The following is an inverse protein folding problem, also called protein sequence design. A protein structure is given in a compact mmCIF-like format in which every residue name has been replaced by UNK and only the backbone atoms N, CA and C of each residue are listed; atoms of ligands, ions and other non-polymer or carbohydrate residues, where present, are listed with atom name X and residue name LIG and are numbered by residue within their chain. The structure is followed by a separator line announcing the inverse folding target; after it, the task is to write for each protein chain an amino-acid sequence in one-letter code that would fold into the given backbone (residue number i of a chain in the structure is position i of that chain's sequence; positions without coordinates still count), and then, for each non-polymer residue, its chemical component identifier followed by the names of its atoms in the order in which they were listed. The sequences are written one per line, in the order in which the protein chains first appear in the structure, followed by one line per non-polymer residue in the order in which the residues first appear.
data_IF_740564243439
#
_entry.id   IF_740564243439
#
_cell.length_a   1.000
_cell.length_b   1.000
_cell.length_c   1.000
_cell.angle_alpha   90.00
_cell.angle_beta   90.00
_cell.angle_gamma   90.00
#
_symmetry.space_group_name_H-M   'P 1'
#
loop_
_entity.id
_entity.type
_entity.pdbx_description
1 polymer ?
#
# COMPACT_ATOMS: atom_id res chain seq x y z
N UNK A 1 6.82 6.50 41.22
CA UNK A 1 6.30 6.70 39.79
C UNK A 1 6.46 8.34 39.64
N UNK A 2 7.49 8.70 38.52
CA UNK A 2 7.94 10.20 38.25
C UNK A 2 6.75 10.56 37.47
N UNK A 3 6.11 11.80 37.27
CA UNK A 3 5.30 12.89 35.89
C UNK A 3 6.30 14.00 35.60
N UNK A 4 6.24 13.30 34.26
CA UNK A 4 7.05 15.04 33.57
C UNK A 4 5.91 15.45 32.53
N UNK A 5 5.35 16.42 32.34
CA UNK A 5 4.79 17.24 31.38
C UNK A 5 5.29 18.28 30.72
N UNK A 6 5.26 18.45 30.00
CA UNK A 6 6.01 18.62 28.76
C UNK A 6 4.59 19.37 27.35
N UNK A 7 5.51 20.06 26.83
CA UNK A 7 4.35 21.11 25.50
C UNK A 7 5.08 20.47 24.44
N UNK A 8 4.44 20.21 23.57
CA UNK A 8 4.62 19.79 22.13
C UNK A 8 3.64 20.92 21.41
N UNK A 9 4.70 21.35 19.83
CA UNK A 9 4.64 22.08 19.10
C UNK A 9 3.25 20.80 18.09
N UNK A 10 2.00 21.51 17.58
CA UNK A 10 1.33 21.00 16.75
C UNK A 10 1.15 22.03 15.84
N UNK A 11 1.50 21.59 14.27
CA UNK A 11 0.78 22.37 12.92
C UNK A 11 -0.23 21.71 12.24
N UNK A 12 -0.57 22.62 12.11
CA UNK A 12 -2.42 22.42 11.31
C UNK A 12 -2.40 22.99 10.07
N UNK A 13 -2.78 21.98 8.98
CA UNK A 13 -2.51 21.99 7.64
C UNK A 13 -3.86 21.92 7.47
N UNK A 14 -4.34 23.49 6.72
CA UNK A 14 -5.86 23.35 5.80
C UNK A 14 -5.54 24.12 4.79
N UNK A 15 -6.78 24.30 3.98
CA UNK A 15 -6.92 24.59 3.02
C UNK A 15 -5.67 23.90 1.82
N UNK A 16 -5.50 22.79 1.51
CA UNK A 16 -4.79 21.59 0.83
C UNK A 16 -5.53 21.53 -0.67
N UNK A 17 -4.67 22.05 -1.04
CA UNK A 17 -4.91 22.40 -2.83
C UNK A 17 -5.57 21.27 -3.77
N UNK A 18 -6.54 21.99 -4.07
CA UNK A 18 -7.44 20.76 -4.82
C UNK A 18 -6.63 19.57 -5.85
N UNK A 19 -5.36 19.81 -5.76
CA UNK A 19 -4.37 18.54 -6.68
C UNK A 19 -5.01 17.57 -5.50
N UNK A 20 -4.34 17.59 -4.00
CA UNK A 20 -4.43 16.43 -3.20
C UNK A 20 -5.97 15.99 -2.87
N UNK A 21 -6.88 16.71 -2.69
CA UNK A 21 -7.91 16.26 -2.09
C UNK A 21 -7.93 15.86 -0.49
N UNK A 22 -6.88 16.99 0.01
CA UNK A 22 -7.40 16.14 1.45
C UNK A 22 -7.90 16.90 2.57
N UNK A 23 -8.23 16.00 3.69
CA UNK A 23 -9.16 16.78 4.70
C UNK A 23 -8.02 17.53 5.51
N UNK A 24 -7.70 18.49 6.54
CA UNK A 24 -6.89 18.92 7.38
C UNK A 24 -5.81 18.26 7.68
N UNK A 25 -4.77 18.42 7.89
CA UNK A 25 -3.68 17.25 8.40
C UNK A 25 -3.16 18.24 9.45
N UNK A 26 -3.01 17.33 10.79
CA UNK A 26 -2.46 17.59 12.13
C UNK A 26 -1.12 17.10 11.83
N UNK A 27 0.20 17.70 12.60
CA UNK A 27 1.37 16.91 12.60
C UNK A 27 1.74 17.33 14.25
N UNK A 28 2.17 16.52 14.83
CA UNK A 28 3.29 16.60 15.82
C UNK A 28 5.04 16.27 15.78
N UNK A 29 5.53 17.01 16.21
CA UNK A 29 6.93 16.16 16.06
C UNK A 29 7.34 16.75 17.32
N UNK A 30 8.62 15.73 17.45
CA UNK A 30 9.09 15.43 18.81
C UNK A 30 10.26 15.02 18.43
N UNK A 31 11.70 15.54 18.69
CA UNK A 31 13.28 15.52 18.39
C UNK A 31 13.70 15.44 19.81
N UNK A 32 14.22 14.32 20.43
CA UNK A 32 14.48 13.41 21.38
C UNK A 32 16.37 13.95 21.87
N UNK A 33 17.09 14.51 20.66
CA UNK A 33 18.32 14.67 20.98
C UNK A 33 18.78 14.83 18.97
N UNK A 34 20.35 14.25 19.17
CA UNK A 34 20.73 14.23 17.62
C UNK A 34 20.23 12.87 17.21
N UNK A 35 19.92 12.54 16.24
CA UNK A 35 19.44 12.07 15.55
C UNK A 35 18.04 10.69 15.95
N UNK A 36 17.33 11.04 17.10
CA UNK A 36 16.28 10.34 17.71
C UNK A 36 14.61 11.67 17.27
N UNK A 37 13.95 10.86 17.21
CA UNK A 37 12.77 11.48 16.76
C UNK A 37 11.57 10.93 16.59
N UNK A 38 10.39 11.63 17.11
CA UNK A 38 8.39 10.78 16.94
C UNK A 38 7.85 12.11 15.86
N UNK A 39 7.00 11.50 15.20
CA UNK A 39 5.81 12.07 14.45
C UNK A 39 5.08 11.48 14.78
N UNK A 40 4.05 12.08 14.81
CA UNK A 40 2.69 11.80 14.96
C UNK A 40 1.70 12.21 13.35
N UNK A 41 1.14 12.06 12.48
CA UNK A 41 0.25 12.61 11.64
C UNK A 41 -0.77 12.03 11.40
N UNK A 42 -2.14 12.88 11.94
CA UNK A 42 -3.59 12.78 11.86
C UNK A 42 -4.33 13.46 10.73
N UNK A 43 -5.37 12.40 10.15
CA UNK A 43 -6.19 13.48 8.86
C UNK A 43 -7.48 12.60 8.95
N UNK A 44 -8.48 13.12 9.09
CA UNK A 44 -9.65 12.65 9.16
C UNK A 44 -10.29 11.16 9.93
N UNK A 45 -9.54 11.21 11.71
CA UNK A 45 -9.49 10.41 12.56
C UNK A 45 -8.60 9.17 12.26
N UNK A 46 -7.95 9.15 11.11
CA UNK A 46 -6.91 7.94 10.59
C UNK A 46 -5.86 8.83 11.42
N UNK A 47 -4.42 7.98 12.15
CA UNK A 47 -3.46 8.58 12.54
C UNK A 47 -2.55 7.48 12.03
N UNK A 48 -1.10 8.21 12.12
CA UNK A 48 0.12 7.31 11.50
C UNK A 48 1.47 7.91 12.78
N UNK A 49 2.17 7.15 13.46
CA UNK A 49 3.32 7.18 14.13
C UNK A 49 4.31 6.75 13.76
N UNK A 50 5.70 7.19 13.27
CA UNK A 50 6.83 6.93 13.09
C UNK A 50 7.57 7.45 14.32
N UNK A 51 8.26 6.43 14.80
CA UNK A 51 9.71 6.28 16.04
C UNK A 51 11.38 6.11 15.22
N UNK A 52 11.93 7.20 15.48
CA UNK A 52 13.63 6.72 14.59
C UNK A 52 14.41 6.64 15.76
N UNK A 53 15.18 5.92 16.33
CA UNK A 53 16.38 6.13 17.18
C UNK A 53 17.65 6.60 16.88
N UNK A 54 17.91 6.58 15.39
CA UNK A 54 18.94 6.72 14.58
C UNK A 54 19.04 7.11 13.36
N UNK A 55 18.32 8.49 13.22
CA UNK A 55 18.53 8.82 11.58
C UNK A 55 19.41 10.01 11.26
N UNK A 56 19.95 10.68 12.25
CA UNK A 56 21.22 11.48 11.83
C UNK A 56 20.74 12.77 11.54
N UNK A 57 19.80 13.51 12.44
CA UNK A 57 19.47 14.26 11.80
C UNK A 57 18.20 15.20 12.95
N UNK A 58 17.51 15.91 12.35
CA UNK A 58 15.76 16.38 12.78
C UNK A 58 14.67 15.20 11.83
N UNK A 59 13.92 15.04 12.62
CA UNK A 59 12.91 14.50 12.02
C UNK A 59 12.09 15.70 10.62
N UNK A 60 12.40 16.90 10.36
CA UNK A 60 12.27 17.61 9.36
C UNK A 60 13.68 17.34 8.78
N UNK A 61 14.87 17.30 8.62
CA UNK A 61 15.96 16.83 7.84
C UNK A 61 15.83 15.74 7.38
N UNK A 62 15.04 14.82 8.31
CA UNK A 62 14.94 13.42 7.78
C UNK A 62 14.04 12.86 6.69
N UNK A 63 13.22 13.61 6.94
CA UNK A 63 11.81 13.28 5.75
C UNK A 63 12.34 14.16 4.44
N UNK A 64 12.92 15.08 4.39
CA UNK A 64 13.46 15.30 3.12
C UNK A 64 14.43 14.55 2.62
N UNK A 65 14.79 13.60 3.14
CA UNK A 65 16.19 12.29 2.64
C UNK A 65 15.79 11.29 2.39
N UNK A 66 14.39 10.92 3.17
CA UNK A 66 13.71 9.52 2.75
C UNK A 66 12.57 9.42 1.98
N UNK A 67 12.20 8.53 0.85
CA UNK A 67 11.04 8.17 0.31
C UNK A 67 10.11 7.70 1.03
N UNK A 68 8.65 8.23 0.10
CA UNK A 68 7.82 8.09 0.59
C UNK A 68 7.02 6.45 0.97
N UNK A 69 7.51 5.44 -0.16
CA UNK A 69 7.45 4.18 0.50
C UNK A 69 8.36 4.01 1.63
N UNK A 70 9.18 3.96 2.22
CA UNK A 70 9.95 4.38 3.23
C UNK A 70 9.09 4.56 4.72
N UNK A 71 8.40 5.24 4.24
CA UNK A 71 7.80 6.32 5.50
C UNK A 71 6.51 5.37 5.84
N UNK A 72 5.91 5.07 4.85
CA UNK A 72 4.57 4.03 4.92
C UNK A 72 4.77 2.78 5.42
N UNK A 73 6.05 2.57 5.13
CA UNK A 73 6.31 1.12 5.27
C UNK A 73 6.56 1.03 6.64
N UNK A 74 7.58 2.41 7.58
CA UNK A 74 7.82 2.18 9.15
C UNK A 74 6.47 2.68 9.50
N UNK A 75 5.54 3.44 9.52
CA UNK A 75 4.06 4.37 10.34
C UNK A 75 3.41 3.16 9.52
N UNK A 76 2.70 2.55 8.89
CA UNK A 76 1.92 1.85 8.56
C UNK A 76 1.48 0.32 7.74
N UNK A 77 2.60 0.12 7.45
CA UNK A 77 2.94 -1.51 7.12
C UNK A 77 2.30 -1.42 5.32
N UNK A 78 1.85 0.04 4.85
CA UNK A 78 1.16 -0.34 3.53
C UNK A 78 2.30 -0.73 2.27
N UNK A 79 1.91 -1.59 1.40
CA UNK A 79 2.45 -1.89 0.28
C UNK A 79 1.58 -0.95 -1.12
N UNK A 80 2.69 -0.68 -1.43
CA UNK A 80 1.91 0.08 -3.17
C UNK A 80 0.81 -0.42 -3.73
N UNK A 81 1.23 -1.82 -3.46
CA UNK A 81 0.14 -2.72 -4.60
C UNK A 81 -0.41 -3.57 -3.33
N UNK A 82 -1.83 -3.94 -3.88
CA UNK A 82 -2.67 -5.13 -2.70
C UNK A 82 -3.07 -6.02 -4.43
N UNK A 83 -3.43 -7.50 -3.64
CA UNK A 83 -4.01 -8.56 -4.08
C UNK A 83 -5.84 -8.05 -4.97
N UNK A 84 -5.86 -8.28 -6.30
CA UNK A 84 -6.97 -7.57 -6.66
C UNK A 84 -7.88 -8.66 -6.92
N UNK A 85 -8.36 -9.58 -5.84
CA UNK A 85 -9.12 -10.78 -5.65
C UNK A 85 -10.33 -10.34 -6.37
N UNK A 86 -11.25 -9.24 -6.93
CA UNK A 86 -12.20 -9.15 -7.38
C UNK A 86 -11.99 -9.48 -8.71
N UNK A 87 -10.72 -9.09 -9.27
CA UNK A 87 -10.39 -9.12 -10.64
C UNK A 87 -10.05 -10.58 -11.06
N UNK A 88 -9.86 -11.28 -10.09
CA UNK A 88 -9.18 -12.84 -10.40
C UNK A 88 -9.82 -13.50 -11.35
N UNK A 89 -11.21 -13.66 -10.96
CA UNK A 89 -11.98 -14.64 -12.20
C UNK A 89 -12.12 -13.99 -13.70
N UNK A 90 -11.66 -12.44 -13.88
CA UNK A 90 -11.78 -12.53 -15.26
C UNK A 90 -10.39 -11.98 -15.66
N UNK A 91 -9.29 -12.01 -14.41
CA UNK A 91 -7.88 -13.07 -14.93
C UNK A 91 -7.50 -14.14 -15.60
N UNK A 92 -8.52 -14.97 -14.56
CA UNK A 92 -8.62 -16.59 -14.92
C UNK A 92 -9.26 -16.74 -16.49
N UNK A 93 -10.39 -16.12 -16.99
CA UNK A 93 -11.01 -16.37 -18.51
C UNK A 93 -10.03 -15.56 -18.96
N UNK A 94 -9.36 -14.44 -19.08
CA UNK A 94 -7.80 -14.22 -19.64
C UNK A 94 -7.23 -15.06 -20.14
N UNK A 95 -6.83 -15.48 -18.89
CA UNK A 95 -5.44 -17.05 -18.80
C UNK A 95 -6.14 -17.89 -20.10
N UNK A 96 -6.94 -18.51 -19.76
CA UNK A 96 -8.17 -19.60 -20.34
C UNK A 96 -7.61 -18.79 -22.05
N UNK A 97 -8.41 -17.93 -22.27
CA UNK A 97 -8.27 -17.41 -23.83
C UNK A 97 -6.59 -17.77 -24.14
N UNK A 98 -5.77 -17.16 -23.21
CA UNK A 98 -4.23 -16.61 -23.64
C UNK A 98 -3.98 -18.28 -23.92
N UNK A 99 -4.01 -19.30 -23.20
CA UNK A 99 -3.44 -20.69 -23.15
C UNK A 99 -4.02 -20.87 -24.44
N UNK A 100 -5.31 -20.97 -24.59
CA UNK A 100 -5.84 -21.34 -25.98
C UNK A 100 -5.13 -20.99 -27.31
N UNK A 101 -4.89 -19.70 -27.24
CA UNK A 101 -4.57 -19.34 -28.62
C UNK A 101 -3.02 -19.60 -28.58
N UNK A 102 -2.09 -19.86 -27.96
CA UNK A 102 -1.03 -20.31 -27.38
C UNK A 102 -0.67 -21.82 -28.02
N UNK A 103 -1.71 -22.50 -27.92
CA UNK A 103 -2.01 -23.85 -28.18
C UNK A 103 -1.83 -24.99 -26.79
N UNK A 104 -1.78 -24.15 -25.60
CA UNK A 104 -1.61 -25.04 -24.29
C UNK A 104 -2.57 -25.70 -24.05
N UNK A 105 -4.02 -25.08 -24.32
CA UNK A 105 -5.17 -26.36 -23.91
C UNK A 105 -6.49 -26.42 -25.36
N UNK A 106 -6.37 -27.48 -25.12
CA UNK A 106 -7.18 -27.80 -26.32
C UNK A 106 -9.13 -27.43 -26.04
N UNK A 107 -9.61 -27.33 -27.00
CA UNK A 107 -11.03 -27.05 -26.99
C UNK A 107 -12.00 -27.76 -26.19
N UNK A 108 -11.75 -28.87 -25.43
CA UNK A 108 -12.49 -29.56 -24.29
C UNK A 108 -12.20 -28.67 -23.01
N UNK A 109 -10.47 -28.52 -22.80
CA UNK A 109 -9.81 -27.91 -21.68
C UNK A 109 -10.60 -26.86 -21.63
N UNK A 110 -10.63 -25.82 -22.28
CA UNK A 110 -10.57 -24.25 -22.26
C UNK A 110 -11.99 -24.59 -22.13
N UNK A 111 -12.84 -24.72 -22.85
CA UNK A 111 -14.37 -24.80 -21.84
C UNK A 111 -14.58 -25.07 -20.94
N UNK A 112 -14.61 -26.36 -20.71
CA UNK A 112 -14.48 -26.72 -19.18
C UNK A 112 -14.07 -26.02 -18.11
N UNK A 113 -12.82 -25.47 -18.30
CA UNK A 113 -12.37 -23.95 -17.55
C UNK A 113 -13.04 -23.06 -17.18
N UNK A 114 -13.38 -22.77 -18.19
CA UNK A 114 -14.57 -21.41 -18.65
C UNK A 114 -15.52 -21.77 -17.94
N UNK A 115 -16.04 -22.18 -18.18
CA UNK A 115 -17.65 -22.54 -17.76
C UNK A 115 -17.22 -22.95 -16.00
N UNK A 116 -16.44 -24.15 -15.08
CA UNK A 116 -16.17 -23.48 -13.93
C UNK A 116 -15.78 -21.94 -13.58
N UNK A 117 -15.03 -21.05 -14.45
CA UNK A 117 -15.03 -20.18 -14.00
C UNK A 117 -16.09 -19.11 -13.98
N UNK A 118 -17.14 -19.77 -14.57
CA UNK A 118 -18.37 -19.14 -14.75
C UNK A 118 -19.64 -19.31 -13.94
N UNK A 119 -19.63 -20.55 -13.45
CA UNK A 119 -20.00 -21.31 -12.12
C UNK A 119 -19.79 -20.72 -10.95
N UNK A 120 -19.00 -20.36 -10.70
CA UNK A 120 -18.31 -20.34 -9.15
C UNK A 120 -17.30 -19.79 -8.95
N UNK A 121 -17.46 -18.75 -9.85
CA UNK A 121 -16.31 -17.05 -9.62
C UNK A 121 -15.17 -17.52 -8.71
N UNK A 122 -14.48 -18.17 -8.92
CA UNK A 122 -13.19 -18.26 -7.65
C UNK A 122 -12.21 -17.76 -8.22
N UNK A 123 -12.01 -17.14 -6.68
CA UNK A 123 -10.56 -16.25 -6.28
C UNK A 123 -9.28 -16.85 -5.91
N UNK A 124 -8.43 -16.59 -5.22
CA UNK A 124 -7.02 -16.71 -5.77
C UNK A 124 -7.00 -16.99 -4.25
N UNK A 125 -7.60 -16.87 -3.02
CA UNK A 125 -7.59 -17.37 -1.84
C UNK A 125 -8.99 -19.04 -1.81
N UNK A 126 -9.29 -19.08 -2.22
CA UNK A 126 -10.30 -20.30 -2.12
C UNK A 126 -9.02 -21.67 -3.34
N UNK A 127 -8.41 -20.75 -4.41
CA UNK A 127 -7.56 -21.67 -4.71
C UNK A 127 -6.25 -21.96 -3.81
N UNK A 128 -5.81 -21.13 -3.04
CA UNK A 128 -4.74 -21.59 -2.26
C UNK A 128 -4.84 -22.16 -0.80
N UNK A 129 -6.44 -22.09 -0.40
CA UNK A 129 -5.93 -23.01 0.84
C UNK A 129 -7.54 -24.43 0.74
N UNK A 130 -7.83 -24.28 -0.83
CA UNK A 130 -8.46 -25.48 -1.40
C UNK A 130 -7.46 -26.79 -2.48
N UNK A 131 -8.40 -27.52 -2.54
CA UNK A 131 -8.09 -28.40 -3.62
C UNK A 131 -8.08 -27.73 -5.13
N UNK A 132 -6.89 -27.60 -5.81
CA UNK A 132 -7.10 -26.83 -6.83
C UNK A 132 -8.03 -27.65 -8.17
N UNK A 133 -9.46 -27.54 -8.33
CA UNK A 133 -10.29 -28.33 -9.29
C UNK A 133 -9.89 -28.82 -10.72
N UNK A 134 -9.97 -29.91 -10.89
CA UNK A 134 -9.62 -30.48 -12.22
C UNK A 134 -9.69 -29.83 -13.22
N UNK A 135 -10.37 -28.89 -13.76
CA UNK A 135 -10.97 -27.84 -14.88
C UNK A 135 -10.19 -26.51 -14.76
N UNK A 136 -9.57 -26.51 -13.26
CA UNK A 136 -8.22 -25.39 -13.09
C UNK A 136 -6.87 -26.07 -13.44
N UNK A 137 -6.64 -27.12 -13.34
CA UNK A 137 -5.15 -27.67 -12.99
C UNK A 137 -4.81 -27.98 -14.61
N UNK A 138 -5.24 -27.71 -15.45
CA UNK A 138 -4.99 -28.02 -16.84
C UNK A 138 -4.14 -26.52 -17.23
N UNK A 139 -4.91 -25.43 -16.61
CA UNK A 139 -3.94 -24.50 -16.55
C UNK A 139 -2.51 -24.44 -16.61
N UNK A 140 -1.49 -23.96 -17.24
CA UNK A 140 -0.28 -24.09 -16.99
C UNK A 140 0.14 -22.68 -15.64
N UNK A 141 1.01 -23.68 -14.70
CA UNK A 141 0.99 -22.83 -12.73
C UNK A 141 0.13 -22.96 -12.15
N UNK A 142 -1.01 -23.84 -12.62
CA UNK A 142 -1.90 -23.93 -11.44
C UNK A 142 -1.90 -25.04 -10.23
N UNK A 143 -0.98 -25.80 -10.98
CA UNK A 143 -0.55 -26.91 -10.21
C UNK A 143 0.11 -26.28 -9.04
N UNK A 144 0.75 -24.95 -9.05
CA UNK A 144 1.08 -23.96 -7.53
C UNK A 144 0.34 -22.81 -7.82
N UNK A 145 -0.93 -22.91 -7.16
CA UNK A 145 -1.58 -21.55 -7.28
C UNK A 145 -1.09 -20.27 -6.93
N UNK A 146 -0.08 -20.40 -5.74
CA UNK A 146 0.52 -19.34 -4.90
C UNK A 146 1.57 -18.61 -5.71
N UNK A 147 1.96 -19.28 -6.76
CA UNK A 147 2.86 -18.85 -8.03
C UNK A 147 2.67 -18.66 -9.06
N UNK A 148 0.82 -18.70 -8.91
CA UNK A 148 0.51 -18.16 -10.15
C UNK A 148 0.76 -16.36 -10.45
N UNK A 149 0.54 -15.79 -11.97
CA UNK A 149 0.67 -14.11 -11.87
C UNK A 149 -0.44 -13.91 -11.88
N UNK A 150 -1.10 -14.06 -10.36
CA UNK A 150 -1.98 -12.97 -10.24
C UNK A 150 -2.41 -11.53 -10.30
N UNK A 151 -3.35 -11.12 -10.85
CA UNK A 151 -3.69 -9.46 -10.73
C UNK A 151 -3.27 -8.57 -9.27
N UNK A 152 -2.68 -7.85 -9.46
CA UNK A 152 -2.80 -6.64 -7.87
C UNK A 152 -3.05 -5.30 -8.84
N UNK A 153 -3.92 -4.57 -7.37
CA UNK A 153 -4.67 -3.63 -8.18
C UNK A 153 -3.57 -2.53 -7.02
N UNK A 154 -3.92 -1.05 -7.29
CA UNK A 154 -2.91 -0.42 -6.43
C UNK A 154 -4.02 0.07 -5.40
N UNK A 155 -2.97 0.24 -3.69
CA UNK A 155 -3.27 0.26 -2.82
C UNK A 155 -3.89 1.49 -2.56
N UNK A 156 -5.06 2.13 -2.51
CA UNK A 156 -5.60 3.20 -2.17
C UNK A 156 -5.46 3.94 -0.50
N UNK A 157 -4.95 2.54 0.23
CA UNK A 157 -4.25 3.25 1.95
C UNK A 157 -2.84 4.17 1.66
N UNK A 158 -2.11 3.25 0.49
CA UNK A 158 -1.09 3.56 0.74
C UNK A 158 -0.99 5.07 0.14
N UNK A 159 -1.61 4.86 -0.79
CA UNK A 159 -1.63 6.27 -2.06
C UNK A 159 -1.97 7.52 -1.00
N UNK A 160 -3.24 7.23 -0.43
CA UNK A 160 -3.63 8.05 0.26
C UNK A 160 -2.55 8.65 1.63
N UNK A 161 -1.96 7.89 2.15
CA UNK A 161 -0.70 8.12 2.85
C UNK A 161 0.14 9.26 2.34
N UNK A 162 0.48 8.68 0.89
CA UNK A 162 1.65 9.05 0.91
C UNK A 162 1.22 10.31 0.00
N UNK A 163 0.34 11.03 -0.38
CA UNK A 163 -0.18 12.36 -0.34
C UNK A 163 -0.09 12.95 0.71
N UNK A 164 -0.71 12.88 1.64
CA UNK A 164 -0.41 13.14 2.98
C UNK A 164 1.08 13.14 3.07
N UNK A 165 2.16 12.49 2.99
CA UNK A 165 3.30 12.53 3.60
C UNK A 165 4.05 13.93 2.64
N UNK A 166 3.59 13.83 1.39
CA UNK A 166 4.22 15.09 0.22
C UNK A 166 3.99 16.27 1.00
N UNK A 167 2.08 16.36 1.31
CA UNK A 167 2.19 17.43 1.83
C UNK A 167 2.65 18.25 3.50
N UNK A 168 2.67 17.15 3.98
CA UNK A 168 3.63 17.53 5.21
C UNK A 168 4.92 17.24 5.20
N UNK A 169 5.94 16.94 4.21
CA UNK A 169 7.52 17.56 3.25
C UNK A 169 7.10 18.74 3.45
N UNK A 170 6.20 19.43 2.56
CA UNK A 170 6.17 20.64 1.83
C UNK A 170 6.39 21.81 3.19
N UNK A 171 5.36 21.48 3.85
CA UNK A 171 5.50 22.20 5.62
C UNK A 171 6.32 22.34 6.31
N UNK A 172 7.04 21.30 6.85
CA UNK A 172 8.41 21.13 7.95
C UNK A 172 9.85 20.75 7.34
N UNK A 173 9.86 21.75 6.11
CA UNK A 173 11.21 22.03 5.99
C UNK A 173 12.03 22.67 7.00
N UNK A 174 13.22 22.58 6.75
CA UNK A 174 13.82 22.99 8.10
C UNK A 174 14.05 24.25 7.32
N UNK A 175 14.20 25.36 8.57
CA UNK A 175 14.50 27.11 9.02
C UNK A 175 15.16 27.49 8.15
N UNK A 176 16.64 26.79 7.60
CA UNK A 176 17.29 27.52 6.27
C UNK A 176 16.85 27.02 5.21
N UNK A 177 15.28 26.30 5.01
CA UNK A 177 15.03 26.17 3.70
C UNK A 177 13.54 27.18 3.48
N UNK A 178 13.14 28.12 4.32
CA UNK A 178 12.25 28.87 4.64
C UNK A 178 12.14 30.06 3.87
N UNK A 179 13.26 30.24 3.74
CA UNK A 179 13.66 31.84 3.26
C UNK A 179 14.12 31.79 1.98
N UNK A 180 13.06 31.70 0.81
CA UNK A 180 13.34 32.13 -0.34
C UNK A 180 11.88 32.59 -0.66
#
# INVERSE_FOLDING_TARGET
MQVKRTTVEKIRIEDINETHRLDPVEVIIENYGEGAGKIIITCWGESWTGFWGSMGGTIEEFFQRVSNDYLINKMADYRESEPDTDGDSDFLRSEIIRQRKDGRLDRSEAAAAWRYVDDFSPDRNSLYYGKTPDELAVLEGMDEPWYFPWPNKPNHKYQYLSRILDVVREVIKPDEQRSV
#
